data_IF_506499641881
#
_entry.id   IF_506499641881
#
_cell.length_a   1.000
_cell.length_b   1.000
_cell.length_c   1.000
_cell.angle_alpha   90.00
_cell.angle_beta   90.00
_cell.angle_gamma   90.00
#
_symmetry.space_group_name_H-M   'P 1'
#
loop_
_entity.id
_entity.type
_entity.pdbx_description
1 polymer ?
#
# COMPACT_ATOMS: atom_id res chain seq x y z
N UNK A 1 -0.71 -7.67 -12.19
CA UNK A 1 0.69 -7.61 -12.11
C UNK A 1 0.98 -9.13 -13.31
N UNK A 2 1.20 -9.13 -14.43
CA UNK A 2 2.21 -9.90 -15.19
C UNK A 2 3.53 -10.01 -15.01
N UNK A 3 3.94 -10.99 -15.15
CA UNK A 3 5.85 -11.28 -15.03
C UNK A 3 5.92 -11.10 -16.25
N UNK A 4 6.70 -10.64 -16.92
CA UNK A 4 7.64 -10.30 -17.94
C UNK A 4 9.01 -11.56 -18.02
N UNK A 5 9.09 -12.30 -18.44
CA UNK A 5 9.83 -13.55 -17.66
C UNK A 5 11.69 -12.74 -18.23
N UNK A 6 11.44 -11.76 -19.63
CA UNK A 6 12.61 -11.41 -20.37
C UNK A 6 12.77 -10.23 -19.35
N UNK A 7 12.45 -9.38 -18.72
CA UNK A 7 12.73 -8.61 -17.78
C UNK A 7 12.94 -8.68 -16.55
N UNK A 8 12.58 -9.90 -15.89
CA UNK A 8 12.68 -10.68 -14.21
C UNK A 8 14.43 -11.62 -14.81
N UNK A 9 14.54 -11.55 -16.16
CA UNK A 9 16.46 -12.50 -16.58
C UNK A 9 16.13 -13.90 -16.38
N UNK A 10 14.65 -14.43 -16.48
CA UNK A 10 14.06 -15.89 -16.73
C UNK A 10 14.39 -16.45 -17.56
N UNK A 11 14.24 -15.47 -18.90
CA UNK A 11 13.89 -15.66 -20.65
C UNK A 11 15.35 -14.78 -21.15
N UNK A 12 16.32 -15.18 -21.96
CA UNK A 12 17.24 -14.65 -22.56
C UNK A 12 16.22 -13.16 -24.11
N UNK A 13 16.56 -12.42 -24.13
CA UNK A 13 15.81 -11.48 -24.90
C UNK A 13 15.63 -12.20 -26.71
N UNK A 14 15.99 -13.31 -27.17
CA UNK A 14 16.19 -13.81 -28.00
C UNK A 14 15.48 -14.91 -27.88
N UNK A 15 15.29 -15.55 -26.64
CA UNK A 15 14.43 -16.72 -26.92
C UNK A 15 12.86 -16.41 -26.42
N UNK A 16 11.89 -17.40 -27.56
CA UNK A 16 10.67 -16.98 -27.22
C UNK A 16 9.54 -17.40 -26.22
N UNK A 17 8.93 -16.56 -25.75
CA UNK A 17 8.05 -16.58 -24.43
C UNK A 17 7.12 -17.82 -24.43
N UNK A 18 6.97 -18.37 -25.49
CA UNK A 18 6.97 -19.71 -25.26
C UNK A 18 7.79 -21.04 -25.03
N UNK A 19 8.98 -20.64 -24.73
CA UNK A 19 10.27 -21.37 -23.99
C UNK A 19 9.60 -21.15 -22.93
N UNK A 20 9.04 -20.03 -22.13
CA UNK A 20 9.18 -20.48 -20.47
C UNK A 20 7.68 -21.11 -19.86
N UNK A 21 8.22 -22.23 -19.41
CA UNK A 21 7.29 -23.06 -19.02
C UNK A 21 6.27 -22.58 -17.93
N UNK A 22 6.51 -21.72 -17.27
CA UNK A 22 6.28 -21.61 -15.98
C UNK A 22 5.07 -20.33 -16.33
N UNK A 23 4.60 -19.90 -17.59
CA UNK A 23 3.64 -18.90 -18.05
C UNK A 23 2.54 -19.40 -18.64
N UNK A 24 1.31 -19.34 -18.59
CA UNK A 24 0.14 -19.74 -19.19
C UNK A 24 0.09 -19.60 -20.47
N UNK A 25 1.04 -18.88 -21.27
CA UNK A 25 1.11 -18.44 -22.59
C UNK A 25 1.69 -19.95 -23.40
N UNK A 26 1.90 -21.04 -23.41
CA UNK A 26 2.20 -21.91 -23.82
C UNK A 26 0.43 -22.80 -24.14
N UNK A 27 -0.65 -22.66 -22.78
CA UNK A 27 -1.73 -22.91 -22.94
C UNK A 27 -2.82 -22.33 -23.79
N UNK A 28 -2.18 -21.46 -24.21
CA UNK A 28 -3.07 -20.39 -25.40
C UNK A 28 -2.84 -20.84 -26.08
N UNK A 29 -1.35 -21.43 -26.73
CA UNK A 29 -0.85 -21.43 -28.39
C UNK A 29 -1.45 -23.19 -28.70
N UNK A 30 -1.46 -23.99 -27.26
CA UNK A 30 -2.02 -25.07 -27.66
C UNK A 30 -3.66 -25.48 -28.71
N UNK A 31 -3.66 -26.30 -29.38
CA UNK A 31 -5.15 -26.43 -29.30
C UNK A 31 -5.98 -26.68 -28.76
N UNK A 32 -7.08 -26.61 -29.01
CA UNK A 32 -8.47 -26.77 -27.97
C UNK A 32 -8.37 -27.71 -27.22
N UNK A 33 -8.53 -29.09 -27.94
CA UNK A 33 -8.68 -30.16 -27.48
C UNK A 33 -7.51 -30.89 -26.54
N UNK A 34 -6.47 -30.30 -26.62
CA UNK A 34 -5.39 -30.41 -25.42
C UNK A 34 -5.16 -29.02 -24.24
N UNK A 35 -5.69 -28.31 -24.64
CA UNK A 35 -5.96 -27.43 -23.32
C UNK A 35 -6.49 -27.89 -22.31
N UNK A 36 -5.86 -27.39 -21.51
CA UNK A 36 -6.85 -27.47 -19.64
C UNK A 36 -8.59 -27.01 -20.12
N UNK A 37 -9.03 -27.84 -19.67
CA UNK A 37 -11.08 -27.22 -20.09
C UNK A 37 -11.21 -26.48 -18.96
N UNK A 38 -10.57 -25.91 -18.28
CA UNK A 38 -10.82 -24.64 -17.48
C UNK A 38 -10.27 -23.36 -18.05
N UNK A 39 -9.39 -23.78 -19.40
CA UNK A 39 -8.47 -22.09 -19.86
C UNK A 39 -9.71 -21.53 -20.64
N UNK A 40 -9.96 -20.48 -20.86
CA UNK A 40 -11.03 -19.95 -21.57
C UNK A 40 -10.35 -18.94 -22.65
N UNK A 41 -10.14 -19.02 -23.51
CA UNK A 41 -9.62 -18.20 -24.42
C UNK A 41 -9.80 -17.17 -25.52
N UNK A 42 -11.37 -17.46 -25.49
CA UNK A 42 -12.38 -16.37 -26.62
C UNK A 42 -12.42 -15.01 -25.47
N UNK A 43 -12.12 -14.80 -25.05
CA UNK A 43 -11.98 -13.82 -23.99
C UNK A 43 -10.76 -12.51 -24.51
N UNK A 44 -9.69 -13.47 -24.39
CA UNK A 44 -8.31 -12.28 -24.39
C UNK A 44 -8.19 -12.48 -25.67
N UNK A 45 -8.13 -13.45 -26.78
CA UNK A 45 -8.00 -13.26 -28.27
C UNK A 45 -9.24 -12.19 -28.59
N UNK A 46 -10.84 -11.84 -28.34
CA UNK A 46 -11.15 -10.74 -28.52
C UNK A 46 -11.17 -9.51 -28.22
N UNK A 47 -10.18 -9.17 -27.06
CA UNK A 47 -9.82 -7.85 -26.17
C UNK A 47 -8.69 -7.88 -27.59
N UNK A 48 -7.35 -8.67 -27.82
CA UNK A 48 -6.42 -9.02 -28.86
C UNK A 48 -6.92 -8.02 -30.09
N UNK A 49 -8.55 -8.64 -30.73
CA UNK A 49 -9.08 -8.03 -31.75
C UNK A 49 -9.14 -9.06 -32.71
N UNK A 50 -8.50 -10.74 -32.07
CA UNK A 50 -8.76 -12.13 -32.87
C UNK A 50 -9.72 -12.64 -32.92
N UNK A 51 -10.26 -12.66 -33.97
CA UNK A 51 -11.78 -12.99 -34.04
C UNK A 51 -12.49 -14.39 -33.83
N UNK A 52 -10.95 -15.25 -33.82
CA UNK A 52 -11.03 -17.10 -33.80
C UNK A 52 -10.16 -17.69 -33.61
N UNK A 53 -10.20 -18.43 -32.54
CA UNK A 53 -9.57 -19.71 -32.40
C UNK A 53 -8.90 -20.41 -33.34
N UNK A 54 -7.96 -19.88 -34.50
CA UNK A 54 -7.54 -20.77 -35.11
C UNK A 54 -5.94 -20.91 -35.33
N UNK A 55 -5.71 -22.12 -36.43
CA UNK A 55 -3.92 -21.80 -36.11
C UNK A 55 -3.10 -20.84 -36.50
N UNK A 56 -4.12 -19.55 -37.34
CA UNK A 56 -3.86 -18.36 -37.81
C UNK A 56 -3.83 -17.92 -36.26
N UNK A 57 -5.24 -17.36 -35.64
CA UNK A 57 -5.30 -16.47 -34.29
C UNK A 57 -4.26 -17.25 -33.27
N UNK A 58 -4.12 -18.64 -33.14
CA UNK A 58 -2.82 -18.57 -32.41
C UNK A 58 -1.41 -17.77 -32.34
N UNK A 59 -1.28 -18.09 -33.85
CA UNK A 59 -0.07 -17.27 -34.40
C UNK A 59 0.24 -15.83 -34.11
N UNK A 60 -0.91 -14.97 -34.25
CA UNK A 60 -1.21 -13.67 -34.44
C UNK A 60 -1.15 -13.19 -32.82
N UNK A 61 -1.89 -14.18 -31.92
CA UNK A 61 -1.72 -14.24 -30.17
C UNK A 61 -0.23 -14.03 -29.84
N UNK A 62 0.43 -15.17 -30.30
CA UNK A 62 1.74 -15.34 -30.01
C UNK A 62 2.88 -13.97 -30.54
N UNK A 63 2.79 -13.63 -31.83
CA UNK A 63 3.60 -12.45 -32.07
C UNK A 63 2.74 -11.05 -31.80
N UNK A 64 1.60 -10.88 -30.41
CA UNK A 64 0.83 -9.63 -30.01
C UNK A 64 1.43 -10.10 -28.56
N UNK A 65 1.90 -10.94 -27.76
CA UNK A 65 2.52 -11.16 -26.82
C UNK A 65 4.35 -10.79 -26.99
N UNK A 66 4.54 -11.63 -28.24
CA UNK A 66 6.31 -11.22 -28.09
C UNK A 66 6.27 -9.60 -28.72
N UNK A 67 5.50 -8.68 -28.90
CA UNK A 67 5.35 -7.10 -29.26
C UNK A 67 5.69 -6.64 -27.68
N UNK A 68 4.08 -7.16 -27.07
CA UNK A 68 3.69 -6.94 -25.45
C UNK A 68 4.93 -6.75 -24.38
N UNK A 69 5.83 -8.04 -24.44
CA UNK A 69 7.22 -7.87 -24.06
C UNK A 69 8.04 -6.62 -24.16
N UNK A 70 8.10 -5.93 -24.94
CA UNK A 70 8.94 -4.56 -25.17
C UNK A 70 8.33 -3.54 -24.63
N UNK A 71 6.67 -3.33 -24.18
CA UNK A 71 6.24 -2.08 -24.09
C UNK A 71 6.36 -2.32 -22.67
N UNK A 72 6.97 -2.83 -21.94
CA UNK A 72 7.07 -2.63 -20.43
C UNK A 72 8.07 -1.87 -20.28
N UNK A 73 7.45 -0.60 -19.94
CA UNK A 73 8.45 0.87 -19.67
C UNK A 73 8.43 1.03 -17.98
N UNK A 74 9.89 0.81 -16.98
CA UNK A 74 9.67 0.69 -15.68
C UNK A 74 8.95 2.21 -15.60
N UNK A 75 9.06 3.18 -15.96
CA UNK A 75 8.69 4.82 -15.66
C UNK A 75 7.35 4.89 -15.55
N UNK A 76 6.72 3.91 -16.31
CA UNK A 76 5.14 4.38 -15.89
C UNK A 76 4.56 3.58 -14.69
N UNK A 77 5.42 2.35 -14.41
CA UNK A 77 5.02 1.58 -13.06
C UNK A 77 5.54 1.90 -11.74
N UNK A 78 6.19 3.29 -11.90
CA UNK A 78 7.06 4.22 -10.57
C UNK A 78 6.13 4.44 -9.70
N UNK A 79 4.72 4.62 -10.10
CA UNK A 79 4.00 5.43 -9.47
C UNK A 79 2.73 4.35 -9.06
N UNK A 80 2.71 2.69 -9.50
CA UNK A 80 2.44 1.58 -8.96
C UNK A 80 3.01 1.00 -8.34
N UNK A 81 4.17 0.87 -8.21
CA UNK A 81 5.54 0.52 -7.64
C UNK A 81 5.87 1.26 -6.06
N UNK A 82 5.18 2.47 -5.96
CA UNK A 82 5.69 3.46 -4.41
C UNK A 82 4.20 4.19 -4.35
N UNK A 83 3.27 3.97 -4.78
CA UNK A 83 1.75 4.38 -4.39
C UNK A 83 0.71 3.50 -4.33
N UNK A 84 0.28 3.07 -3.39
CA UNK A 84 -0.50 2.22 -2.99
C UNK A 84 -2.25 2.20 -3.43
N UNK A 85 -2.14 3.24 -4.18
CA UNK A 85 -3.40 3.74 -4.91
C UNK A 85 -3.07 4.25 -6.89
N UNK A 86 -3.80 3.70 -7.33
CA UNK A 86 -3.51 4.18 -8.71
C UNK A 86 -5.00 4.29 -9.58
N UNK A 87 -5.30 5.94 -9.36
CA UNK A 87 -6.08 6.87 -9.95
C UNK A 87 -6.20 8.33 -9.12
N UNK A 88 -7.27 9.17 -10.00
CA UNK A 88 -7.44 10.63 -9.31
C UNK A 88 -7.47 10.55 -7.77
N UNK A 89 -6.74 11.41 -7.33
CA UNK A 89 -7.02 12.13 -5.98
C UNK A 89 -8.20 12.12 -5.12
N UNK A 90 -9.44 11.83 -6.25
CA UNK A 90 -10.79 11.83 -5.59
C UNK A 90 -11.08 10.39 -5.15
N UNK A 91 -10.39 9.66 -6.29
CA UNK A 91 -10.86 7.75 -6.03
C UNK A 91 -9.83 7.59 -4.49
N UNK A 92 -8.49 7.90 -4.71
CA UNK A 92 -7.50 7.52 -3.03
C UNK A 92 -8.97 8.13 -1.95
N UNK A 93 -8.94 9.67 -2.06
CA UNK A 93 -9.66 9.72 -0.84
C UNK A 93 -11.33 9.00 -0.43
N UNK A 94 -11.97 7.99 -1.66
CA UNK A 94 -12.65 7.70 -1.10
C UNK A 94 -12.65 6.12 -0.74
N UNK A 95 -11.39 5.62 -1.51
CA UNK A 95 -10.68 4.41 -0.89
C UNK A 95 -10.15 4.61 0.67
N UNK A 96 -9.72 5.72 0.85
CA UNK A 96 -9.67 5.67 2.50
C UNK A 96 -10.46 5.64 3.41
N UNK A 97 -11.71 6.66 2.97
CA UNK A 97 -12.83 7.09 3.81
C UNK A 97 -13.53 5.12 4.22
N UNK A 98 -13.33 4.44 2.82
CA UNK A 98 -14.10 2.39 3.16
C UNK A 98 -13.31 1.91 3.69
N UNK A 99 -11.54 1.99 3.82
CA UNK A 99 -10.34 1.53 4.89
C UNK A 99 -11.07 2.02 6.27
N UNK A 100 -10.87 3.11 6.52
CA UNK A 100 -11.76 3.59 8.03
C UNK A 100 -12.74 3.27 8.20
N UNK A 101 -13.69 2.45 7.79
CA UNK A 101 -14.85 1.91 8.44
C UNK A 101 -14.66 0.35 8.42
N UNK A 102 -13.73 -0.13 7.88
CA UNK A 102 -13.61 -1.49 7.30
C UNK A 102 -12.51 -2.25 8.56
N UNK A 103 -11.89 -1.76 9.62
CA UNK A 103 -10.52 -2.01 10.27
C UNK A 103 -10.79 -3.24 10.83
N UNK A 104 -9.69 -4.19 10.00
CA UNK A 104 -9.37 -5.81 10.19
C UNK A 104 -7.63 -5.42 10.01
N UNK A 105 -7.08 -6.22 10.76
CA UNK A 105 -5.61 -6.22 11.33
C UNK A 105 -4.91 -6.87 9.74
N UNK A 106 -4.50 -6.01 9.12
CA UNK A 106 -3.26 -6.00 8.35
C UNK A 106 -2.60 -5.06 7.89
N UNK A 107 -1.10 -4.64 7.93
CA UNK A 107 -0.03 -3.29 8.16
C UNK A 107 -0.36 -3.36 7.04
N UNK A 108 0.23 -1.78 6.17
CA UNK A 108 0.45 -1.45 5.21
C UNK A 108 1.52 -0.16 5.03
N UNK A 109 2.49 -0.04 4.27
CA UNK A 109 3.99 1.12 4.73
C UNK A 109 3.72 2.43 4.81
N UNK A 110 4.44 3.31 4.41
CA UNK A 110 5.21 4.33 4.67
C UNK A 110 3.85 5.50 4.52
N UNK A 111 3.13 5.50 3.69
CA UNK A 111 2.06 6.44 3.10
C UNK A 111 0.84 6.28 4.40
N UNK A 112 0.66 5.17 4.92
CA UNK A 112 0.05 5.30 5.76
C UNK A 112 0.40 5.62 7.43
N UNK A 113 1.75 5.89 7.26
CA UNK A 113 2.27 6.66 8.15
C UNK A 113 2.08 8.23 7.57
N UNK A 114 1.56 8.98 6.76
CA UNK A 114 1.24 10.35 6.21
C UNK A 114 0.15 10.40 6.47
N UNK A 115 -0.70 9.61 6.31
CA UNK A 115 -2.21 9.44 7.07
C UNK A 115 -2.38 9.34 8.28
N UNK A 116 -1.71 8.48 8.83
CA UNK A 116 -1.78 8.41 10.61
C UNK A 116 -1.02 9.34 11.05
N UNK A 117 -0.17 10.34 10.48
CA UNK A 117 0.29 11.78 11.13
C UNK A 117 -0.59 12.85 11.15
N UNK A 118 -1.55 12.65 9.69
CA UNK A 118 -2.63 13.76 9.58
C UNK A 118 -3.49 13.17 10.83
N UNK A 119 -3.75 11.81 10.81
CA UNK A 119 -4.95 11.81 11.93
C UNK A 119 -4.76 11.79 13.19
N UNK A 120 -3.02 12.07 13.74
CA UNK A 120 -2.34 12.02 14.93
C UNK A 120 -2.59 14.11 15.32
N UNK A 121 -2.26 14.43 14.00
CA UNK A 121 -2.08 15.65 14.30
C UNK A 121 -3.30 16.11 14.56
N UNK A 122 -4.70 16.03 13.89
CA UNK A 122 -6.01 16.03 13.70
C UNK A 122 -6.87 15.40 15.60
N UNK A 123 -6.12 14.55 15.76
CA UNK A 123 -6.06 14.30 17.55
C UNK A 123 -5.83 15.19 18.23
N UNK A 124 -4.70 15.63 18.26
CA UNK A 124 -3.80 16.29 18.80
C UNK A 124 -4.72 17.90 18.84
N UNK A 125 -4.68 18.05 17.80
CA UNK A 125 -5.51 19.51 17.82
C UNK A 125 -7.16 19.90 18.42
N UNK A 126 -7.37 18.75 17.88
CA UNK A 126 -9.19 18.38 18.92
C UNK A 126 -9.06 18.43 20.28
N UNK A 127 -8.11 17.45 21.04
CA UNK A 127 -7.75 17.81 22.12
C UNK A 127 -7.31 18.68 22.89
N UNK A 128 -6.20 19.32 22.75
CA UNK A 128 -5.90 20.68 22.58
C UNK A 128 -7.36 22.30 22.64
N UNK A 129 -8.15 21.83 21.43
CA UNK A 129 -9.17 22.59 22.04
C UNK A 129 -10.07 22.22 23.10
N UNK A 130 -10.11 20.64 23.30
CA UNK A 130 -11.27 20.79 24.54
C UNK A 130 -10.23 21.12 26.17
N UNK A 131 -9.01 21.14 25.76
CA UNK A 131 -8.37 21.58 27.36
C UNK A 131 -7.98 23.12 26.75
N UNK A 132 -8.46 23.50 26.14
CA UNK A 132 -8.52 25.47 25.82
C UNK A 132 -6.88 25.68 25.75
N UNK A 133 -6.18 24.32 25.11
CA UNK A 133 -4.80 24.90 24.91
C UNK A 133 -3.91 25.65 23.55
N UNK A 134 -3.43 26.47 23.57
CA UNK A 134 -2.61 26.50 22.54
C UNK A 134 -1.54 25.92 22.46
N UNK A 135 -0.41 26.27 21.13
CA UNK A 135 0.65 25.31 21.16
C UNK A 135 1.58 26.15 22.03
N UNK A 136 1.73 27.28 22.42
CA UNK A 136 2.52 27.94 23.37
C UNK A 136 2.60 27.04 24.87
N UNK A 137 0.95 27.11 24.63
CA UNK A 137 0.64 26.41 26.19
C UNK A 137 1.33 24.71 25.77
N UNK A 138 1.93 24.14 25.02
CA UNK A 138 2.75 23.10 25.09
C UNK A 138 4.00 22.99 25.37
N UNK A 139 4.45 24.48 24.94
CA UNK A 139 5.94 24.59 25.12
C UNK A 139 5.91 25.55 26.80
N UNK A 140 5.38 26.41 27.41
CA UNK A 140 5.01 26.55 28.59
C UNK A 140 5.31 25.40 29.87
N UNK A 141 4.30 24.33 29.52
CA UNK A 141 3.80 23.47 30.63
C UNK A 141 5.22 22.38 30.57
N UNK A 142 5.61 22.03 32.06
CA UNK A 142 6.23 21.20 32.29
C UNK A 142 6.00 19.58 31.55
N UNK A 143 7.57 19.53 30.89
CA UNK A 143 7.30 17.80 30.36
C UNK A 143 6.94 16.84 30.97
N UNK A 144 6.75 16.26 32.44
CA UNK A 144 5.67 15.53 33.22
C UNK A 144 4.70 15.95 33.42
N UNK A 145 3.78 17.11 32.82
CA UNK A 145 2.48 17.65 33.01
C UNK A 145 1.46 16.24 32.79
N UNK A 146 0.34 16.55 34.37
CA UNK A 146 -0.38 15.39 34.15
C UNK A 146 -1.42 15.35 32.96
N UNK A 147 -1.92 16.48 31.96
CA UNK A 147 -2.67 16.45 31.39
C UNK A 147 -1.88 16.26 29.74
N UNK A 148 -0.92 16.56 29.87
CA UNK A 148 0.10 15.85 28.68
C UNK A 148 0.33 14.46 28.83
N UNK A 149 0.96 13.97 30.09
CA UNK A 149 0.69 12.71 29.91
C UNK A 149 -0.66 12.00 29.72
N UNK A 150 -1.45 12.43 29.90
CA UNK A 150 -3.31 11.92 29.73
C UNK A 150 -3.57 12.03 28.04
N UNK A 151 -3.00 13.20 27.77
CA UNK A 151 -2.93 13.03 25.89
C UNK A 151 -2.25 11.99 25.53
N UNK A 152 -0.34 11.60 25.82
CA UNK A 152 0.40 11.20 25.35
C UNK A 152 -0.50 9.14 25.69
N UNK A 153 -1.13 9.25 26.99
CA UNK A 153 -2.02 7.89 27.05
C UNK A 153 -2.96 7.73 25.97
N UNK A 154 -3.78 8.62 25.50
CA UNK A 154 -4.95 8.48 24.04
C UNK A 154 -4.50 8.50 22.87
N UNK A 155 -3.50 9.08 22.81
CA UNK A 155 -2.92 9.29 21.49
C UNK A 155 -2.02 7.56 20.79
N UNK A 156 -1.85 7.20 21.83
CA UNK A 156 -1.07 5.89 21.47
C UNK A 156 -2.44 5.03 21.18
N UNK A 157 -3.20 4.97 22.19
CA UNK A 157 -4.43 3.85 22.09
C UNK A 157 -4.94 3.80 20.66
N UNK A 158 -4.99 5.65 20.18
CA UNK A 158 -5.68 5.67 18.91
C UNK A 158 -5.36 6.16 17.82
N UNK A 159 -3.94 6.15 17.48
CA UNK A 159 -3.10 6.38 16.88
C UNK A 159 -2.05 5.31 17.00
N UNK A 160 -0.65 4.77 15.66
CA UNK A 160 0.22 3.97 15.37
C UNK A 160 1.42 4.45 15.67
N UNK A 161 1.20 6.17 16.00
CA UNK A 161 2.77 7.21 16.34
C UNK A 161 3.99 6.37 17.34
N UNK A 162 4.85 6.62 17.01
CA UNK A 162 5.86 5.97 17.99
C UNK A 162 6.12 6.68 18.96
N UNK A 163 6.66 6.33 20.06
CA UNK A 163 6.55 6.79 21.29
C UNK A 163 7.93 7.64 20.97
N UNK A 164 8.66 7.77 20.16
CA UNK A 164 10.03 8.96 19.76
C UNK A 164 8.42 10.31 19.27
N UNK A 165 7.55 10.46 17.96
CA UNK A 165 6.84 11.07 17.55
C UNK A 165 5.84 11.81 18.40
N UNK A 166 5.61 11.04 20.02
CA UNK A 166 4.62 11.61 20.56
C UNK A 166 4.89 12.43 21.50
N UNK A 167 6.59 12.00 21.99
CA UNK A 167 7.32 12.57 23.18
C UNK A 167 7.74 13.95 22.23
N UNK A 168 7.99 14.14 20.69
CA UNK A 168 7.94 15.48 20.35
C UNK A 168 7.38 15.93 19.77
N UNK A 169 6.18 15.91 19.58
CA UNK A 169 4.89 16.46 19.34
C UNK A 169 4.16 17.15 20.50
N UNK A 170 4.15 16.50 21.53
CA UNK A 170 3.47 17.13 22.78
C UNK A 170 4.94 17.73 23.90
N UNK A 171 5.97 18.03 22.96
CA UNK A 171 6.84 18.60 23.76
C UNK A 171 7.69 18.13 25.57
N UNK A 172 7.54 17.02 25.26
CA UNK A 172 7.74 16.08 26.62
C UNK A 172 9.06 15.44 26.68
N UNK A 173 10.28 15.62 26.04
CA UNK A 173 11.46 15.15 25.75
C UNK A 173 11.45 14.02 24.90
N UNK A 174 12.55 13.24 25.20
CA UNK A 174 13.10 12.19 25.02
C UNK A 174 12.20 10.92 25.03
N UNK A 175 11.38 10.15 23.50
CA UNK A 175 10.40 8.85 24.21
C UNK A 175 10.54 7.95 24.98
N UNK A 176 12.82 7.70 25.75
CA UNK A 176 12.16 7.03 26.68
C UNK A 176 12.13 7.52 28.17
N UNK A 177 11.36 8.95 28.29
CA UNK A 177 11.38 9.65 29.29
C UNK A 177 9.85 9.40 29.39
N UNK A 178 9.32 9.53 27.94
CA UNK A 178 7.87 9.37 28.13
C UNK A 178 7.82 7.91 28.46
N UNK A 179 8.30 7.18 28.13
CA UNK A 179 7.90 5.23 28.42
C UNK A 179 7.72 5.20 30.33
N UNK A 180 8.96 6.16 30.99
CA UNK A 180 9.35 6.41 32.41
C UNK A 180 7.86 6.42 33.13
N UNK A 181 7.57 7.56 32.51
CA UNK A 181 6.27 8.51 32.61
C UNK A 181 5.19 7.67 32.57
N UNK A 182 4.75 7.08 31.36
CA UNK A 182 3.95 6.03 31.23
C UNK A 182 3.50 5.16 32.24
N UNK A 183 4.50 4.29 32.70
CA UNK A 183 5.42 2.83 33.37
C UNK A 183 4.80 3.70 35.12
N UNK A 184 5.41 4.70 35.39
CA UNK A 184 5.04 5.52 36.63
C UNK A 184 3.49 5.86 36.73
N UNK A 185 2.66 6.08 35.33
CA UNK A 185 1.71 6.73 35.85
C UNK A 185 0.72 5.26 36.19
N UNK A 186 0.84 4.00 35.65
CA UNK A 186 0.68 3.00 35.71
C UNK A 186 0.75 2.17 36.62
N UNK A 187 1.78 2.26 37.69
CA UNK A 187 2.20 1.94 39.28
C UNK A 187 1.51 2.63 40.38
N UNK A 188 1.06 3.63 39.66
CA UNK A 188 0.53 5.27 41.00
C UNK A 188 -1.26 5.26 40.63
N UNK A 189 -1.49 4.10 39.75
CA UNK A 189 -3.24 3.51 39.47
C UNK A 189 -3.26 2.68 39.78
N UNK A 190 -2.85 1.58 40.66
CA UNK A 190 -2.80 0.69 41.48
C UNK A 190 -3.17 0.76 42.72
#
# INVERSE_FOLDING_TARGET
>A
MHLNPVRAKLLRPEEPLRGYRWSSLPGYLERPGRRAPWLRVERVLGELGIPKDSAAGRKEFERVMEERRQQDSPEEYGRIRRGWCWGEEAFRKELLAQVDARRGAAHYGAELQESATEKAERFVRVELQKLGWTEADLAARRRGDGAKVKLAVKLRAQTTMTLKWIAARLQMGIGGSLSNLLSAQRRGRR
#
